data_IF_268314328744
#
_entry.id   IF_268314328744
#
_cell.length_a   1.000
_cell.length_b   1.000
_cell.length_c   1.000
_cell.angle_alpha   90.00
_cell.angle_beta   90.00
_cell.angle_gamma   90.00
#
_symmetry.space_group_name_H-M   'P 1'
#
loop_
_entity.id
_entity.type
_entity.pdbx_description
1 polymer ?
#
# COMPACT_ATOMS: atom_id res chain seq x y z
N UNK A 1 21.40 -6.38 -10.57
CA UNK A 1 22.09 -5.71 -9.53
C UNK A 1 21.04 -4.74 -9.05
N UNK A 2 20.66 -5.06 -7.72
CA UNK A 2 19.55 -4.00 -7.02
C UNK A 2 19.67 -3.17 -6.62
N UNK A 3 18.93 -2.09 -6.61
CA UNK A 3 19.53 -1.18 -6.04
C UNK A 3 19.99 -0.82 -4.40
N UNK A 4 20.91 -0.19 -3.99
CA UNK A 4 22.16 -0.27 -2.77
C UNK A 4 21.18 0.87 -1.91
N UNK A 5 20.30 1.75 -2.61
CA UNK A 5 19.34 2.43 -2.12
C UNK A 5 18.42 1.93 -0.86
N UNK A 6 18.12 1.91 0.28
CA UNK A 6 17.44 1.83 0.83
C UNK A 6 16.62 2.73 1.55
N UNK A 7 17.16 3.99 1.74
CA UNK A 7 16.31 5.07 2.50
C UNK A 7 15.64 6.23 1.45
N UNK A 8 14.47 6.50 1.58
CA UNK A 8 13.64 7.50 1.31
C UNK A 8 14.26 8.81 0.53
N UNK A 9 15.39 9.21 1.32
CA UNK A 9 16.38 10.15 0.82
C UNK A 9 17.00 9.91 -0.48
N UNK A 10 17.66 8.32 -0.44
CA UNK A 10 18.43 7.88 -1.03
C UNK A 10 17.99 7.93 -2.61
N UNK A 11 16.67 7.25 -2.49
CA UNK A 11 15.47 7.23 -3.25
C UNK A 11 15.32 8.83 -4.57
N UNK A 12 14.91 9.45 -3.56
CA UNK A 12 14.80 10.79 -3.68
C UNK A 12 15.75 11.29 -4.73
N UNK A 13 16.94 11.00 -4.52
CA UNK A 13 18.05 11.74 -5.05
C UNK A 13 18.01 10.98 -6.84
N UNK A 14 17.96 9.84 -7.11
CA UNK A 14 18.03 8.86 -7.87
C UNK A 14 17.18 9.72 -9.41
N UNK A 15 17.38 9.74 -10.78
CA UNK A 15 17.46 10.46 -11.89
C UNK A 15 15.60 10.10 -12.15
N UNK A 16 14.88 11.04 -11.83
CA UNK A 16 13.48 10.89 -12.35
C UNK A 16 12.56 9.66 -13.69
N UNK A 17 14.04 10.04 -14.34
CA UNK A 17 13.49 8.86 -15.43
C UNK A 17 13.67 7.62 -15.12
N UNK A 18 14.10 7.50 -14.11
CA UNK A 18 14.79 5.73 -13.63
C UNK A 18 13.68 5.18 -12.72
N UNK A 19 12.87 6.02 -12.27
CA UNK A 19 11.77 6.25 -11.07
C UNK A 19 10.43 5.22 -11.20
N UNK A 20 10.31 4.50 -11.07
CA UNK A 20 9.18 3.58 -11.24
C UNK A 20 7.74 4.02 -10.36
N UNK A 21 6.68 4.24 -10.80
CA UNK A 21 5.44 4.87 -10.24
C UNK A 21 4.20 3.80 -10.28
N UNK A 22 3.37 3.86 -9.54
CA UNK A 22 2.53 3.13 -9.80
C UNK A 22 0.83 4.04 -9.65
N UNK A 23 0.34 4.04 -10.96
CA UNK A 23 -1.03 4.62 -10.81
C UNK A 23 -2.45 4.31 -10.27
N UNK A 24 -3.17 5.28 -10.71
CA UNK A 24 -4.83 5.51 -9.82
C UNK A 24 -5.27 3.96 -11.19
N UNK A 25 -5.96 3.13 -10.05
CA UNK A 25 -6.36 2.42 -10.90
C UNK A 25 -6.11 0.87 -11.85
N UNK A 26 -4.15 0.68 -11.47
CA UNK A 26 -3.51 0.24 -12.17
C UNK A 26 -3.50 -1.15 -11.17
N UNK A 27 -3.54 -2.68 -11.57
CA UNK A 27 -3.93 -3.85 -10.94
C UNK A 27 -2.27 -4.24 -10.35
N UNK A 28 -2.24 -4.44 -8.86
CA UNK A 28 -1.20 -4.73 -7.96
C UNK A 28 -1.32 -5.64 -7.16
N UNK A 29 -0.16 -6.84 -7.58
CA UNK A 29 0.12 -7.53 -6.66
C UNK A 29 0.33 -7.68 -5.46
N UNK A 30 -0.20 -7.67 -4.38
CA UNK A 30 0.04 -7.70 -2.71
C UNK A 30 0.49 -8.99 -2.27
N UNK A 31 1.08 -8.87 -1.28
CA UNK A 31 1.33 -10.29 -0.17
C UNK A 31 0.47 -9.49 1.31
N UNK A 32 -0.03 -9.73 1.68
CA UNK A 32 -1.01 -9.45 2.96
C UNK A 32 -0.06 -9.71 4.70
N UNK A 33 0.72 -9.03 4.77
CA UNK A 33 1.91 -9.05 6.11
C UNK A 33 0.52 -9.26 7.38
N UNK A 34 -0.49 -8.00 7.72
CA UNK A 34 -0.88 -8.26 8.55
C UNK A 34 -2.50 -7.77 8.20
N UNK A 35 -3.40 -8.21 9.54
CA UNK A 35 -4.69 -7.50 9.36
C UNK A 35 -5.25 -7.51 10.60
N UNK A 36 -6.11 -6.72 10.96
CA UNK A 36 -6.56 -5.85 12.13
C UNK A 36 -8.36 -5.78 12.07
N UNK A 37 -8.71 -6.52 13.07
CA UNK A 37 -10.11 -5.88 13.48
C UNK A 37 -10.62 -5.06 14.26
N UNK A 38 -11.26 -4.35 14.35
CA UNK A 38 -11.82 -3.30 14.98
C UNK A 38 -13.46 -2.87 15.50
N UNK A 39 -13.76 -3.59 16.44
CA UNK A 39 -15.22 -3.46 17.38
C UNK A 39 -15.44 -2.74 17.65
N UNK A 40 -15.45 -1.29 17.19
CA UNK A 40 -16.28 -0.14 18.18
C UNK A 40 -17.70 -0.06 18.05
N UNK A 41 -17.76 -0.24 19.65
CA UNK A 41 -18.82 -0.17 20.02
C UNK A 41 -19.28 1.34 19.63
N UNK A 42 -20.26 1.69 19.30
CA UNK A 42 -20.77 3.36 19.41
C UNK A 42 -20.98 3.45 20.84
N UNK A 43 -20.25 4.46 21.67
CA UNK A 43 -19.64 4.86 22.97
C UNK A 43 -21.17 5.95 23.49
N UNK A 44 -21.48 5.55 24.65
CA UNK A 44 -22.72 6.29 25.32
C UNK A 44 -23.07 7.63 24.66
N UNK A 45 -24.41 7.47 24.06
CA UNK A 45 -24.84 9.10 23.19
C UNK A 45 -24.35 9.69 24.32
N UNK A 46 -23.61 11.10 23.94
CA UNK A 46 -23.05 12.27 24.48
C UNK A 46 -24.71 13.31 24.16
N UNK A 47 -25.27 13.17 25.30
CA UNK A 47 -26.59 13.87 25.46
C UNK A 47 -25.62 15.73 25.68
N UNK A 48 -26.27 16.23 24.80
CA UNK A 48 -24.97 17.93 24.42
C UNK A 48 -26.14 18.26 23.51
N UNK A 49 -27.28 18.57 24.34
CA UNK A 49 -27.91 20.40 23.92
C UNK A 49 -27.02 21.43 23.79
N UNK A 50 -27.02 21.29 22.47
CA UNK A 50 -26.59 22.67 21.77
C UNK A 50 -25.31 22.87 21.31
N UNK A 51 -24.10 22.07 21.51
CA UNK A 51 -22.57 21.83 21.16
C UNK A 51 -22.75 21.06 19.29
N UNK A 52 -22.06 22.07 18.90
CA UNK A 52 -22.07 21.30 17.26
C UNK A 52 -21.07 19.91 17.59
N UNK A 53 -21.69 18.87 16.83
CA UNK A 53 -21.03 17.47 16.92
C UNK A 53 -20.16 17.62 16.23
N UNK A 54 -19.26 17.52 17.71
CA UNK A 54 -17.67 17.01 17.22
C UNK A 54 -17.31 15.95 16.25
N UNK A 55 -17.33 16.70 14.93
CA UNK A 55 -16.91 15.80 14.07
C UNK A 55 -16.19 14.76 14.03
N UNK A 56 -17.23 13.59 14.11
CA UNK A 56 -16.69 12.12 14.24
C UNK A 56 -15.32 11.79 14.18
N UNK A 57 -14.38 12.01 15.26
CA UNK A 57 -13.13 11.72 15.05
C UNK A 57 -12.91 10.47 14.19
N UNK A 58 -12.62 10.24 12.96
CA UNK A 58 -12.93 9.81 11.88
C UNK A 58 -13.26 7.93 12.40
N UNK A 59 -14.12 7.77 12.04
CA UNK A 59 -14.64 6.11 12.49
C UNK A 59 -13.37 5.61 11.64
N UNK A 60 -12.68 4.84 12.32
CA UNK A 60 -11.96 3.85 11.95
C UNK A 60 -12.51 2.76 10.96
N UNK A 61 -11.68 2.42 9.90
CA UNK A 61 -12.75 1.29 9.44
C UNK A 61 -12.41 -0.39 10.36
N UNK A 62 -13.33 -0.91 10.09
CA UNK A 62 -13.76 -1.99 11.12
C UNK A 62 -12.47 -3.24 10.74
N UNK A 63 -12.46 -3.11 9.60
CA UNK A 63 -11.15 -3.92 9.21
C UNK A 63 -10.19 -2.92 8.26
N UNK A 64 -8.81 -3.54 8.44
CA UNK A 64 -7.70 -3.33 8.06
C UNK A 64 -6.67 -4.00 7.62
N UNK A 65 -6.25 -4.33 6.19
CA UNK A 65 -4.81 -5.27 6.29
C UNK A 65 -3.54 -4.40 5.61
N UNK A 66 -3.06 -4.83 5.61
CA UNK A 66 -1.02 -3.96 5.61
C UNK A 66 -1.02 -4.88 4.77
N UNK A 67 -0.32 -4.30 3.77
CA UNK A 67 0.42 -5.51 2.37
C UNK A 67 1.67 -4.54 2.03
N UNK A 68 2.64 -6.10 1.89
CA UNK A 68 3.88 -5.23 1.12
C UNK A 68 4.29 -5.98 -0.56
N UNK A 69 4.92 -5.24 -0.71
CA UNK A 69 5.42 -5.66 -2.50
C UNK A 69 6.80 -5.66 -2.54
N UNK A 70 7.40 -6.02 -1.57
CA UNK A 70 9.21 -5.78 -1.35
C UNK A 70 9.73 -6.76 -2.18
N UNK A 71 8.84 -7.92 -2.22
CA UNK A 71 9.40 -9.36 -3.32
C UNK A 71 8.96 -9.25 -4.20
N UNK A 72 10.23 -10.06 -5.50
CA UNK A 72 10.36 -10.68 -6.86
C UNK A 72 8.49 -10.80 -6.97
N UNK A 73 8.51 -9.90 -8.24
CA UNK A 73 7.23 -10.67 -8.81
C UNK A 73 5.70 -10.24 -8.02
N UNK A 74 5.78 -9.39 -6.81
CA UNK A 74 4.74 -8.25 -6.19
C UNK A 74 5.18 -6.82 -7.16
N UNK A 75 3.79 -6.06 -6.81
CA UNK A 75 3.83 -4.63 -7.25
C UNK A 75 2.57 -4.86 -8.74
N UNK A 76 2.33 -3.56 -9.52
CA UNK A 76 2.02 -4.12 -10.42
C UNK A 76 2.23 -4.86 -11.49
N UNK A 77 1.17 -5.74 -11.78
CA UNK A 77 1.15 -6.81 -12.97
C UNK A 77 1.78 -6.33 -14.20
N UNK A 78 1.98 -5.24 -14.38
CA UNK A 78 2.46 -4.65 -15.97
C UNK A 78 4.05 -4.83 -15.63
N UNK A 79 4.44 -4.22 -14.70
CA UNK A 79 6.07 -4.62 -14.14
C UNK A 79 6.55 -6.80 -14.71
N UNK A 80 6.11 -7.58 -14.69
CA UNK A 80 6.22 -8.19 -14.97
C UNK A 80 5.58 -9.28 -15.86
N UNK A 81 4.73 -9.02 -16.89
CA UNK A 81 4.46 -9.52 -17.97
C UNK A 81 5.30 -10.76 -18.76
N UNK A 82 6.34 -9.59 -19.12
CA UNK A 82 7.44 -10.25 -19.63
C UNK A 82 9.09 -11.43 -19.29
N UNK A 83 8.68 -11.25 -17.53
CA UNK A 83 9.53 -11.97 -16.76
C UNK A 83 9.79 -13.36 -16.89
N UNK A 84 8.65 -14.20 -17.55
CA UNK A 84 8.07 -15.30 -17.65
C UNK A 84 8.92 -15.77 -19.39
N UNK A 85 9.41 -14.80 -19.75
CA UNK A 85 10.03 -15.13 -21.48
C UNK A 85 11.41 -15.27 -21.44
N UNK A 86 11.92 -14.42 -20.33
CA UNK A 86 13.67 -14.62 -20.19
C UNK A 86 13.75 -16.17 -19.84
N UNK A 87 13.08 -17.01 -18.98
CA UNK A 87 13.33 -17.90 -18.38
C UNK A 87 13.70 -19.23 -19.25
N UNK A 88 13.17 -19.14 -20.81
CA UNK A 88 12.90 -19.85 -21.67
C UNK A 88 13.91 -20.32 -22.24
N UNK A 89 14.59 -18.66 -22.57
CA UNK A 89 15.88 -18.52 -23.78
C UNK A 89 17.26 -18.95 -23.04
N UNK A 90 17.52 -19.71 -22.02
CA UNK A 90 18.58 -20.14 -21.25
C UNK A 90 18.97 -21.80 -20.97
N UNK A 91 18.00 -22.41 -21.74
CA UNK A 91 17.98 -23.94 -21.98
C UNK A 91 18.64 -24.92 -22.95
#
# INVERSE_FOLDING_TARGET
MGSEATSAHELLDSATADRMYIDTGEVVRVRVEADEFYDDEPGPPKATEGVQQAKTEGRRAPYTITCSIAEQGLGPVAWWQNAGVEAMDEG
#
